data_IF_126417456487
#
_entry.id   IF_126417456487
#
_cell.length_a   1.000
_cell.length_b   1.000
_cell.length_c   1.000
_cell.angle_alpha   90.00
_cell.angle_beta   90.00
_cell.angle_gamma   90.00
#
_symmetry.space_group_name_H-M   'P 1'
#
loop_
_entity.id
_entity.type
_entity.pdbx_description
1 polymer ?
#
# COMPACT_ATOMS: atom_id res chain seq x y z
N UNK A 1 -37.13 29.80 23.83
CA UNK A 1 -35.94 29.94 24.84
C UNK A 1 -34.66 28.35 23.94
N UNK A 2 -33.44 29.06 23.37
CA UNK A 2 -32.83 27.62 22.89
C UNK A 2 -31.50 27.51 24.11
N UNK A 3 -31.76 26.38 23.83
CA UNK A 3 -30.64 25.71 24.33
C UNK A 3 -30.24 24.33 24.14
N UNK A 4 -29.37 23.90 22.67
CA UNK A 4 -27.92 23.94 22.88
C UNK A 4 -27.54 21.89 23.23
N UNK A 5 -27.30 21.40 22.60
CA UNK A 5 -26.42 21.30 21.60
C UNK A 5 -25.48 20.51 21.69
N UNK A 6 -25.15 19.29 22.39
CA UNK A 6 -24.46 18.07 22.36
C UNK A 6 -24.48 16.85 21.88
N UNK A 7 -23.55 17.71 20.76
CA UNK A 7 -22.62 16.56 20.00
C UNK A 7 -21.70 16.21 20.35
N UNK A 8 -21.69 15.51 20.71
CA UNK A 8 -20.27 14.67 22.10
C UNK A 8 -19.22 14.78 20.34
N UNK A 9 -18.20 15.14 20.95
CA UNK A 9 -17.08 15.03 19.82
C UNK A 9 -16.08 14.09 20.00
N UNK A 10 -16.57 12.79 19.97
CA UNK A 10 -15.78 12.26 20.61
C UNK A 10 -15.30 11.12 18.86
N UNK A 11 -14.97 11.45 17.69
CA UNK A 11 -14.94 11.31 16.75
C UNK A 11 -13.66 11.49 16.11
N UNK A 12 -12.98 12.60 16.74
CA UNK A 12 -12.24 13.38 15.85
C UNK A 12 -10.64 12.96 15.93
N UNK A 13 -10.46 12.04 17.10
CA UNK A 13 -8.97 11.87 17.73
C UNK A 13 -7.86 10.14 16.49
N UNK A 14 -9.13 9.92 16.24
CA UNK A 14 -8.71 8.84 15.03
C UNK A 14 -8.01 8.95 13.75
N UNK A 15 -8.78 10.28 13.42
CA UNK A 15 -8.46 10.80 11.88
C UNK A 15 -7.11 11.83 11.99
N UNK A 16 -6.97 12.36 13.12
CA UNK A 16 -6.00 13.72 13.39
C UNK A 16 -4.37 13.00 13.06
N UNK A 17 -4.21 11.96 13.34
CA UNK A 17 -2.98 11.12 13.27
C UNK A 17 -2.50 10.80 11.83
N UNK A 18 -3.52 10.93 10.94
CA UNK A 18 -2.60 10.22 9.22
C UNK A 18 -2.68 11.90 8.57
N UNK A 19 -2.89 13.54 9.31
CA UNK A 19 -2.41 14.05 8.99
C UNK A 19 -0.39 14.62 8.14
N UNK A 20 -0.34 13.90 9.01
CA UNK A 20 1.35 14.48 8.97
C UNK A 20 2.36 13.09 8.16
N UNK A 21 1.27 12.20 8.29
CA UNK A 21 1.93 10.92 8.01
C UNK A 21 2.53 11.00 6.17
N UNK A 22 3.29 10.24 5.50
CA UNK A 22 3.43 10.08 4.22
C UNK A 22 2.72 8.91 3.54
N UNK A 23 1.77 9.10 2.98
CA UNK A 23 1.16 7.95 2.03
C UNK A 23 1.63 7.07 0.92
N UNK A 24 2.26 6.28 0.95
CA UNK A 24 2.33 5.38 -0.28
C UNK A 24 1.54 4.39 -0.84
N UNK A 25 1.54 4.06 -2.34
CA UNK A 25 0.77 3.45 -2.91
C UNK A 25 1.69 2.14 -2.63
N UNK A 26 0.81 0.82 -2.24
CA UNK A 26 1.29 -0.39 -2.62
C UNK A 26 0.60 -1.01 -3.63
N UNK A 27 1.75 -1.44 -4.95
CA UNK A 27 1.03 -2.57 -5.93
C UNK A 27 1.84 -3.75 -5.57
N UNK A 28 0.90 -4.40 -6.86
CA UNK A 28 1.09 -5.86 -6.70
C UNK A 28 2.82 -6.43 -6.89
N UNK A 29 3.50 -5.18 -7.48
CA UNK A 29 4.86 -5.74 -8.03
C UNK A 29 5.74 -6.04 -6.89
N UNK A 30 5.26 -4.69 -5.57
CA UNK A 30 6.39 -4.60 -4.76
C UNK A 30 5.83 -5.85 -3.68
N UNK A 31 4.70 -6.38 -3.49
CA UNK A 31 3.88 -7.36 -2.84
C UNK A 31 4.30 -8.93 -2.98
N UNK A 32 4.56 -9.04 -4.51
CA UNK A 32 5.28 -9.86 -4.91
C UNK A 32 6.87 -10.30 -4.71
N UNK A 33 7.36 -9.31 -4.98
CA UNK A 33 8.99 -8.77 -5.07
C UNK A 33 9.08 -9.06 -3.08
N UNK A 34 8.75 -8.73 -2.16
CA UNK A 34 8.64 -8.65 -0.65
C UNK A 34 7.99 -10.36 -0.34
N UNK A 35 7.14 -11.00 -0.90
CA UNK A 35 6.80 -11.95 -0.41
C UNK A 35 7.56 -13.56 -1.31
N UNK A 36 8.71 -13.48 -2.26
CA UNK A 36 9.19 -14.17 -2.55
C UNK A 36 10.68 -14.19 -2.59
N UNK A 37 11.38 -14.92 -1.58
CA UNK A 37 13.09 -14.80 -1.15
C UNK A 37 13.76 -15.04 -2.82
N UNK A 38 13.03 -15.66 -4.07
CA UNK A 38 13.59 -16.12 -5.17
C UNK A 38 13.40 -14.67 -6.29
N UNK A 39 12.86 -13.91 -5.91
CA UNK A 39 12.24 -12.47 -6.89
C UNK A 39 14.03 -11.99 -6.55
N UNK A 40 14.24 -11.08 -8.03
CA UNK A 40 15.74 -10.29 -8.48
C UNK A 40 15.43 -9.06 -7.55
N UNK A 41 14.42 -8.37 -6.99
CA UNK A 41 13.59 -7.53 -6.15
C UNK A 41 14.13 -7.22 -4.54
N UNK A 42 14.09 -8.85 -4.00
CA UNK A 42 13.48 -9.02 -3.02
C UNK A 42 14.42 -8.41 -1.77
N UNK A 43 14.90 -8.18 -2.22
CA UNK A 43 16.40 -7.62 -0.96
C UNK A 43 16.18 -5.86 -1.04
N UNK A 44 15.57 -5.52 -2.42
CA UNK A 44 15.43 -4.14 -2.49
C UNK A 44 13.94 -3.89 -1.99
N UNK A 45 12.88 -4.53 -1.78
CA UNK A 45 11.60 -4.84 -1.23
C UNK A 45 12.15 -4.60 0.49
N UNK A 46 12.51 -5.68 0.34
CA UNK A 46 12.70 -5.52 2.19
C UNK A 46 13.55 -4.62 2.69
N UNK A 47 14.37 -3.60 2.27
CA UNK A 47 15.06 -2.84 2.95
C UNK A 47 13.82 -1.53 2.79
N UNK A 48 12.84 -1.29 1.75
CA UNK A 48 11.95 -0.18 1.00
C UNK A 48 10.90 -0.83 2.30
N UNK A 49 10.62 -1.76 2.73
CA UNK A 49 9.87 -2.53 4.01
C UNK A 49 10.08 -1.73 5.26
N UNK A 50 11.36 -2.08 5.46
CA UNK A 50 11.67 -2.26 6.60
C UNK A 50 12.04 -0.06 6.75
N UNK A 51 12.24 0.71 5.56
CA UNK A 51 12.07 2.39 6.09
C UNK A 51 10.22 2.50 6.32
N UNK A 52 9.45 2.38 5.45
CA UNK A 52 8.28 2.41 5.36
C UNK A 52 7.81 2.15 6.66
N UNK A 53 8.20 1.52 7.49
CA UNK A 53 7.71 0.83 9.15
C UNK A 53 8.57 1.87 10.06
N UNK A 54 9.98 2.63 9.47
CA UNK A 54 10.67 3.19 10.46
C UNK A 54 9.93 4.39 10.34
N UNK A 55 9.70 4.76 9.07
CA UNK A 55 9.38 6.12 8.78
C UNK A 55 7.77 6.02 9.31
N UNK A 56 7.12 5.41 9.83
CA UNK A 56 5.87 5.12 10.29
C UNK A 56 5.00 5.51 8.86
N UNK A 57 5.16 5.32 7.77
CA UNK A 57 4.29 5.38 6.60
C UNK A 57 3.43 4.73 6.60
N UNK A 58 2.14 5.72 5.98
CA UNK A 58 0.70 4.40 5.70
C UNK A 58 0.83 4.54 4.10
N UNK A 59 0.23 2.93 4.09
CA UNK A 59 0.43 2.04 3.17
C UNK A 59 -1.63 2.19 2.26
N UNK A 60 -1.27 2.46 1.06
CA UNK A 60 -2.87 2.98 0.68
C UNK A 60 -2.88 1.76 -0.40
N UNK A 61 -3.75 0.91 -0.64
CA UNK A 61 -3.90 0.09 -1.53
C UNK A 61 -5.48 0.22 -1.84
N UNK A 62 -5.79 -0.97 -2.96
CA UNK A 62 -7.13 -1.06 -3.62
C UNK A 62 -7.42 -2.55 -3.27
N UNK A 63 -8.41 -2.86 -3.76
CA UNK A 63 -9.22 -4.26 -3.06
C UNK A 63 -8.89 -5.13 -4.84
N UNK A 64 -8.66 -4.28 -5.48
CA UNK A 64 -8.06 -4.86 -7.00
C UNK A 64 -6.97 -5.75 -6.65
N UNK A 65 -5.62 -4.29 -6.41
CA UNK A 65 -4.11 -5.07 -6.08
C UNK A 65 -4.50 -6.48 -5.28
N UNK A 66 -5.24 -6.41 -4.10
CA UNK A 66 -5.39 -7.38 -3.45
C UNK A 66 -5.45 -9.12 -4.36
N UNK A 67 -6.75 -8.54 -4.59
CA UNK A 67 -7.25 -9.43 -6.30
C UNK A 67 -5.90 -9.93 -6.99
N UNK A 68 -5.56 -9.29 -7.34
CA UNK A 68 -3.60 -9.44 -8.18
C UNK A 68 -2.82 -10.17 -7.49
N UNK A 69 -2.81 -9.79 -6.31
CA UNK A 69 -1.76 -10.37 -4.99
C UNK A 69 -1.86 -11.74 -4.95
N UNK A 70 -3.22 -12.00 -4.51
CA UNK A 70 -4.18 -13.11 -4.62
C UNK A 70 -4.43 -14.30 -5.58
N UNK A 71 -4.11 -13.73 -7.05
CA UNK A 71 -4.15 -14.46 -8.13
C UNK A 71 -2.69 -14.64 -8.67
N UNK A 72 -1.68 -14.15 -8.13
CA UNK A 72 -0.44 -14.49 -8.76
C UNK A 72 0.39 -15.46 -7.48
N UNK A 73 -0.09 -15.56 -6.13
CA UNK A 73 0.42 -16.40 -5.40
C UNK A 73 -0.77 -17.59 -5.55
N UNK A 74 -1.59 -17.59 -6.33
CA UNK A 74 -2.86 -18.89 -5.90
C UNK A 74 -2.24 -20.17 -6.65
N UNK A 75 -0.72 -20.63 -6.93
CA UNK A 75 -0.42 -21.54 -6.76
C UNK A 75 -0.17 -22.20 -5.41
N UNK A 76 -0.34 -23.93 -5.26
CA UNK A 76 -0.81 -24.39 -4.07
C UNK A 76 0.59 -24.25 -3.65
N UNK A 77 1.75 -24.35 -3.74
CA UNK A 77 2.75 -23.87 -2.91
C UNK A 77 2.68 -22.88 -1.99
N UNK A 78 2.41 -21.54 -2.74
CA UNK A 78 2.18 -20.28 -2.53
C UNK A 78 0.72 -20.03 -1.40
N UNK A 79 -0.12 -20.77 -1.27
CA UNK A 79 -1.43 -20.67 -1.63
C UNK A 79 -1.71 -20.20 0.05
N UNK A 80 -0.75 -20.94 1.16
CA UNK A 80 -0.76 -20.62 2.64
C UNK A 80 -0.26 -19.58 2.74
N UNK A 81 1.09 -18.89 2.35
CA UNK A 81 2.03 -17.60 2.71
C UNK A 81 1.32 -16.66 1.40
N UNK A 82 0.20 -16.70 1.23
CA UNK A 82 -0.32 -15.02 -0.17
C UNK A 82 -1.96 -15.30 1.12
N UNK A 83 -2.15 -16.34 1.82
CA UNK A 83 -3.45 -15.81 2.39
C UNK A 83 -3.03 -14.81 4.15
N UNK A 84 -1.96 -15.25 4.56
CA UNK A 84 -1.02 -14.66 5.31
C UNK A 84 -0.30 -13.25 5.19
N UNK A 85 -0.19 -13.02 3.71
CA UNK A 85 -0.06 -11.57 3.42
C UNK A 85 -1.10 -11.01 3.67
N UNK A 86 -2.53 -11.18 2.92
CA UNK A 86 -3.57 -10.87 2.52
C UNK A 86 -4.33 -10.27 4.11
N UNK A 87 -4.26 -11.48 4.64
CA UNK A 87 -4.98 -11.06 6.05
C UNK A 87 -4.27 -10.03 6.68
N UNK A 88 -2.60 -9.76 6.68
CA UNK A 88 -1.55 -9.16 7.14
C UNK A 88 -2.10 -7.48 6.50
N UNK A 89 -2.14 -7.60 5.95
CA UNK A 89 -2.39 -5.79 4.59
C UNK A 89 -4.38 -6.02 5.21
N UNK A 90 -4.84 -6.49 5.42
CA UNK A 90 -6.65 -6.13 5.68
C UNK A 90 -6.82 -5.98 6.94
N UNK A 91 -5.80 -6.47 8.43
CA UNK A 91 -5.81 -6.23 9.33
C UNK A 91 -4.76 -5.19 10.40
N UNK A 92 -3.83 -4.61 9.69
CA UNK A 92 -2.69 -3.82 9.95
C UNK A 92 -3.41 -2.58 9.72
N UNK A 93 -3.56 -1.88 11.15
CA UNK A 93 -4.03 -0.43 11.05
C UNK A 93 -2.96 0.80 10.28
N UNK A 94 -1.93 0.12 9.41
CA UNK A 94 -1.06 0.87 8.69
C UNK A 94 -1.33 1.12 7.14
N UNK A 95 -2.09 0.41 7.16
CA UNK A 95 -2.51 -0.49 5.97
C UNK A 95 -3.61 0.17 5.48
N UNK A 96 -4.51 0.90 4.40
CA UNK A 96 -5.74 1.31 3.76
C UNK A 96 -5.99 0.62 2.68
N UNK A 97 -7.04 -0.11 2.55
CA UNK A 97 -7.27 -0.59 1.60
C UNK A 97 -8.73 -0.22 1.28
N UNK A 98 -8.59 0.32 -0.14
CA UNK A 98 -9.86 1.60 -0.89
C UNK A 98 -10.76 0.44 -1.44
N UNK A 99 -11.89 0.70 -1.17
CA UNK A 99 -12.82 0.25 -2.53
C UNK A 99 -12.98 1.09 -3.92
N UNK A 100 -12.15 0.13 -4.63
CA UNK A 100 -12.57 0.58 -6.16
C UNK A 100 -13.77 1.45 -6.42
N UNK A 101 -14.26 2.54 -6.86
CA UNK A 101 -15.09 2.93 -7.59
C UNK A 101 -15.16 3.41 -8.34
N UNK A 102 -16.03 3.65 -9.54
CA UNK A 102 -15.79 3.58 -11.30
C UNK A 102 -15.89 5.34 -11.35
N UNK A 103 -15.70 5.95 -10.38
CA UNK A 103 -15.49 7.49 -10.70
C UNK A 103 -14.15 8.32 -9.46
N UNK A 104 -13.73 6.86 -9.13
CA UNK A 104 -12.26 7.35 -8.33
C UNK A 104 -11.05 6.73 -8.86
N UNK A 105 -11.06 6.79 -10.31
CA UNK A 105 -10.00 6.37 -11.29
C UNK A 105 -8.75 7.57 -11.07
N UNK A 106 -9.61 8.88 -10.93
CA UNK A 106 -8.67 10.72 -11.45
C UNK A 106 -7.89 10.84 -10.35
N UNK A 107 -8.16 10.59 -8.81
CA UNK A 107 -7.78 10.96 -7.90
C UNK A 107 -6.80 10.92 -6.71
N UNK A 108 -5.64 10.06 -7.82
CA UNK A 108 -4.73 9.63 -6.33
C UNK A 108 -3.36 10.47 -7.10
N UNK A 109 -3.08 11.58 -6.70
CA UNK A 109 -1.47 11.87 -7.15
C UNK A 109 -0.36 10.98 -5.81
N UNK A 110 -0.30 10.07 -5.91
CA UNK A 110 0.34 8.94 -4.81
C UNK A 110 1.23 8.21 -4.92
N UNK A 111 2.78 8.79 -4.50
CA UNK A 111 3.68 8.74 -5.40
C UNK A 111 3.98 7.09 -5.23
N UNK A 112 3.96 6.68 -6.86
CA UNK A 112 3.66 5.09 -6.38
C UNK A 112 5.15 4.53 -6.35
N UNK A 113 5.39 3.79 -5.94
CA UNK A 113 6.85 2.89 -5.23
C UNK A 113 6.96 2.43 -6.53
N UNK A 114 7.89 3.12 -7.15
CA UNK A 114 8.42 2.52 -8.36
C UNK A 114 9.64 1.57 -7.78
N UNK A 115 9.59 0.36 -8.21
CA UNK A 115 10.37 -0.64 -7.99
C UNK A 115 11.43 -0.79 -9.24
N UNK A 116 11.86 0.56 -9.92
CA UNK A 116 12.28 0.26 -11.15
C UNK A 116 12.63 1.47 -12.11
N UNK A 117 13.95 2.35 -11.78
CA UNK A 117 14.88 2.50 -12.64
C UNK A 117 14.79 1.79 -13.51
N UNK A 118 14.78 1.58 -14.89
CA UNK A 118 15.06 0.96 -16.15
C UNK A 118 15.71 2.22 -16.49
N UNK A 119 17.33 1.88 -16.69
CA UNK A 119 18.49 2.53 -17.51
C UNK A 119 17.88 3.19 -18.63
N UNK A 120 17.48 3.76 -19.34
CA UNK A 120 16.90 4.47 -20.22
C UNK A 120 18.54 5.23 -20.12
N UNK A 121 19.22 4.80 -21.14
CA UNK A 121 20.66 5.42 -21.40
C UNK A 121 20.33 6.06 -22.29
N UNK A 122 20.18 7.52 -21.98
CA UNK A 122 20.36 8.29 -22.92
C UNK A 122 21.47 8.14 -24.01
N UNK A 123 21.52 7.98 -25.48
CA UNK A 123 22.57 7.77 -26.37
C UNK A 123 21.92 9.60 -26.71
N UNK A 124 22.64 10.79 -26.10
CA UNK A 124 22.32 11.46 -26.70
C UNK A 124 23.67 11.99 -27.87
N UNK A 125 23.33 11.47 -28.72
CA UNK A 125 24.17 12.50 -30.15
C UNK A 125 24.71 13.58 -29.74
N UNK A 126 26.20 13.41 -29.60
CA UNK A 126 27.29 14.31 -30.62
C UNK A 126 28.50 13.43 -31.22
#
# INVERSE_FOLDING_TARGET
MSQIGQRKLTNICTLQLCLTMTEVFLDTSFAIALSSVTDQNHVRAAKLANQIETDGTCLVTTQAILLEIGNALSKQRYRAAAIQLLESLETDPSVEVVLLRVFQVKKCPIVMLNGAKRNEASLSIT
#
